data_IF_486844538188
#
_entry.id   IF_486844538188
#
_cell.length_a   1.000
_cell.length_b   1.000
_cell.length_c   1.000
_cell.angle_alpha   90.00
_cell.angle_beta   90.00
_cell.angle_gamma   90.00
#
_symmetry.space_group_name_H-M   'P 1'
#
loop_
_entity.id
_entity.type
_entity.pdbx_description
1 polymer ?
#
# COMPACT_ATOMS: atom_id res chain seq x y z
N UNK A 1 7.88 2.58 -6.22
CA UNK A 1 8.78 3.70 -5.30
C UNK A 1 8.88 3.55 -4.21
N UNK A 2 8.67 2.39 -3.39
CA UNK A 2 8.88 2.47 -1.70
C UNK A 2 9.02 3.29 -0.74
N UNK A 3 9.13 3.23 0.11
CA UNK A 3 9.35 4.12 1.24
C UNK A 3 10.29 5.41 1.11
N UNK A 4 11.58 5.10 -0.02
CA UNK A 4 12.65 6.00 -0.27
C UNK A 4 11.83 7.36 -1.05
N UNK A 5 10.72 6.37 -2.08
CA UNK A 5 10.08 7.29 -2.81
C UNK A 5 8.90 8.17 -2.36
N UNK A 6 8.20 7.22 -1.30
CA UNK A 6 7.22 8.19 -1.16
C UNK A 6 7.37 9.27 -0.11
N UNK A 7 9.16 9.45 0.31
CA UNK A 7 9.36 10.38 1.58
C UNK A 7 9.88 11.58 0.59
N UNK A 8 10.56 11.43 -1.06
CA UNK A 8 10.71 12.54 -1.84
C UNK A 8 9.38 13.14 -2.16
N UNK A 9 8.26 12.02 -2.83
CA UNK A 9 7.06 12.64 -3.25
C UNK A 9 6.54 13.92 -1.72
N UNK A 10 6.21 13.22 -0.54
CA UNK A 10 5.88 13.83 0.90
C UNK A 10 6.93 15.53 0.80
N UNK A 11 7.99 14.92 0.96
CA UNK A 11 9.00 16.52 1.00
C UNK A 11 8.32 17.56 -0.11
N UNK A 12 8.46 17.03 -1.69
CA UNK A 12 7.96 17.61 -2.73
C UNK A 12 6.79 18.35 -2.43
N UNK A 13 5.37 17.76 -2.04
CA UNK A 13 4.10 18.11 -1.31
C UNK A 13 4.27 19.03 -0.43
N UNK A 14 5.27 19.00 0.72
CA UNK A 14 5.33 19.47 1.29
C UNK A 14 5.73 20.83 1.50
N UNK A 15 6.88 20.97 0.23
CA UNK A 15 7.56 22.49 -0.66
C UNK A 15 6.27 23.19 -0.44
N UNK A 16 5.07 23.17 -1.12
CA UNK A 16 3.94 23.52 -1.88
C UNK A 16 3.04 23.20 -0.97
N UNK A 17 3.37 22.89 0.18
CA UNK A 17 1.89 23.12 1.87
C UNK A 17 0.52 22.11 1.23
N UNK A 18 1.68 21.41 0.27
CA UNK A 18 0.03 20.25 0.02
C UNK A 18 -0.17 19.07 1.40
N UNK A 19 -1.34 18.93 1.68
CA UNK A 19 -1.05 17.44 2.54
C UNK A 19 -1.05 16.27 1.68
N UNK A 20 -0.69 15.30 2.53
CA UNK A 20 -0.51 14.07 2.05
C UNK A 20 -1.15 13.16 3.03
N UNK A 21 -2.09 12.16 1.57
CA UNK A 21 -3.01 11.19 2.44
C UNK A 21 -2.14 9.45 1.99
N UNK A 22 -2.26 8.65 2.62
CA UNK A 22 -1.71 7.54 2.12
C UNK A 22 -2.92 6.34 1.78
N UNK A 23 -2.85 5.97 1.01
CA UNK A 23 -4.08 4.72 0.29
C UNK A 23 -3.55 3.50 -0.04
N UNK A 24 -4.67 2.33 -0.02
CA UNK A 24 -4.32 1.24 0.05
C UNK A 24 -3.00 0.67 0.54
N UNK A 25 -2.88 1.60 1.79
CA UNK A 25 -2.05 0.73 2.58
C UNK A 25 -1.79 -0.47 3.29
N UNK A 26 -1.33 -1.70 3.04
CA UNK A 26 -1.52 -2.66 3.71
C UNK A 26 -0.30 -2.57 5.19
N UNK A 27 -1.21 -2.67 6.24
CA UNK A 27 -0.44 -3.07 7.51
C UNK A 27 0.42 -1.50 7.79
N UNK A 28 1.63 -1.73 8.86
CA UNK A 28 2.22 -0.92 9.56
C UNK A 28 3.32 -0.23 8.14
N UNK A 29 3.71 -1.08 7.49
CA UNK A 29 4.98 0.09 6.55
C UNK A 29 4.74 1.22 6.16
N UNK A 30 3.32 1.93 5.72
CA UNK A 30 3.31 3.15 5.62
C UNK A 30 2.21 4.08 6.42
N UNK A 31 2.26 3.27 7.84
CA UNK A 31 1.57 3.79 8.91
C UNK A 31 3.17 4.21 9.63
N UNK A 32 4.23 3.31 9.49
CA UNK A 32 5.60 3.93 10.25
C UNK A 32 5.84 5.43 9.51
N UNK A 33 5.92 5.36 8.10
CA UNK A 33 6.24 6.45 7.08
C UNK A 33 5.49 7.22 7.37
N UNK A 34 4.33 7.62 7.86
CA UNK A 34 3.12 8.72 7.72
C UNK A 34 3.67 9.12 8.99
N UNK A 35 4.05 8.41 10.05
CA UNK A 35 4.12 9.13 11.52
C UNK A 35 5.36 10.31 11.60
N UNK A 36 5.99 10.26 10.37
CA UNK A 36 7.54 10.86 10.09
C UNK A 36 7.21 11.84 9.09
N UNK A 37 6.21 12.05 9.00
CA UNK A 37 5.60 13.40 7.66
C UNK A 37 5.12 14.64 8.08
N UNK A 38 5.45 15.26 8.23
CA UNK A 38 4.95 16.58 8.57
C UNK A 38 3.49 17.07 8.17
N UNK A 39 3.64 16.91 6.91
CA UNK A 39 2.34 17.27 6.12
C UNK A 39 1.34 16.29 6.05
N UNK A 40 1.48 14.77 6.74
CA UNK A 40 0.48 13.96 6.70
C UNK A 40 -1.03 13.90 7.60
N UNK A 41 -2.02 13.59 6.52
CA UNK A 41 -3.49 14.10 7.09
C UNK A 41 -4.57 12.96 7.06
N UNK A 42 -4.07 11.96 6.45
CA UNK A 42 -4.46 10.57 6.75
C UNK A 42 -4.05 9.41 6.27
N UNK A 43 -4.53 8.17 6.68
CA UNK A 43 -4.27 6.70 6.00
C UNK A 43 -5.71 6.39 6.10
N UNK A 44 -5.67 5.58 4.66
CA UNK A 44 -6.49 4.66 4.25
C UNK A 44 -6.90 3.31 4.63
N UNK A 45 -7.01 2.80 5.52
CA UNK A 45 -7.01 1.21 5.81
C UNK A 45 -7.69 0.57 4.96
N UNK A 46 -7.33 -0.37 4.35
CA UNK A 46 -8.23 -1.45 3.50
C UNK A 46 -7.61 -2.73 3.75
N UNK A 47 -8.78 -3.49 4.07
CA UNK A 47 -8.24 -4.77 4.31
C UNK A 47 -8.27 -5.91 3.43
N UNK A 48 -7.22 -6.21 2.99
CA UNK A 48 -7.00 -6.64 1.12
C UNK A 48 -6.79 -8.85 1.98
N UNK A 49 -7.31 -8.91 2.34
CA UNK A 49 -7.39 -10.63 3.21
C UNK A 49 -5.49 -10.74 3.70
N UNK A 50 -4.69 -9.92 3.71
CA UNK A 50 -2.99 -10.15 4.50
C UNK A 50 -3.22 -10.65 5.62
N UNK A 51 -4.15 -9.87 6.45
CA UNK A 51 -4.67 -10.02 7.59
C UNK A 51 -4.61 -11.56 8.20
N UNK A 52 -4.99 -12.27 7.22
CA UNK A 52 -5.27 -14.00 6.69
C UNK A 52 -4.08 -14.13 7.59
N UNK A 53 -2.92 -13.95 7.27
CA UNK A 53 -1.81 -14.20 7.35
C UNK A 53 -0.84 -13.53 7.87
N UNK A 54 -0.66 -12.17 7.84
CA UNK A 54 -0.05 -11.27 8.99
C UNK A 54 -0.70 -10.85 10.51
N UNK A 55 0.11 -10.91 11.14
CA UNK A 55 0.11 -10.39 12.37
C UNK A 55 0.74 -9.06 12.59
N UNK A 56 0.28 -8.05 12.86
CA UNK A 56 0.41 -6.52 12.76
C UNK A 56 0.65 -6.44 14.74
N UNK A 57 1.01 -5.64 14.85
CA UNK A 57 1.58 -4.91 16.16
C UNK A 57 1.10 -3.63 16.27
N UNK A 58 0.08 -3.05 15.42
CA UNK A 58 -0.99 -2.13 15.63
C UNK A 58 -2.15 -1.95 16.17
N UNK A 59 -2.86 -1.13 16.37
CA UNK A 59 -4.30 -1.14 16.53
C UNK A 59 -4.99 -0.14 16.23
N UNK A 60 -6.10 0.05 16.06
CA UNK A 60 -7.05 1.36 15.82
C UNK A 60 -7.74 1.78 16.78
N UNK A 61 -7.65 2.86 17.59
CA UNK A 61 -8.31 3.10 18.77
C UNK A 61 -8.77 4.96 18.62
N UNK A 62 -9.80 4.97 18.85
CA UNK A 62 -10.39 6.52 18.48
C UNK A 62 -10.42 6.97 17.02
N UNK A 63 -10.11 6.22 16.04
CA UNK A 63 -9.52 6.54 14.47
C UNK A 63 -8.11 6.51 14.49
N UNK A 64 -7.59 6.71 15.13
CA UNK A 64 -6.26 6.80 14.99
C UNK A 64 -5.52 5.33 14.91
N UNK A 65 -4.04 4.84 14.28
CA UNK A 65 -3.31 3.77 14.24
C UNK A 65 -2.63 3.99 15.49
N UNK A 66 -1.91 3.73 16.22
CA UNK A 66 -1.41 3.14 17.29
C UNK A 66 -0.25 2.42 16.76
N UNK A 67 0.62 2.52 16.58
CA UNK A 67 2.23 1.67 16.54
C UNK A 67 2.31 1.07 17.55
N UNK A 68 2.89 -0.47 17.59
CA UNK A 68 3.52 -0.62 18.58
C UNK A 68 4.78 -0.46 18.55
N UNK A 69 5.97 -1.52 19.10
CA UNK A 69 7.12 -1.32 19.17
C UNK A 69 7.95 -3.00 19.09
N UNK A 70 7.72 -3.55 18.28
CA UNK A 70 8.35 -4.44 17.64
C UNK A 70 9.19 -4.08 16.39
N UNK A 71 10.78 -4.77 16.37
CA UNK A 71 11.04 -4.52 15.58
C UNK A 71 10.65 -4.61 14.19
N UNK A 72 11.14 -3.61 13.06
CA UNK A 72 11.34 -3.50 11.93
C UNK A 72 9.88 -2.86 12.04
N UNK A 73 8.83 -3.48 11.09
CA UNK A 73 7.45 -2.71 10.97
C UNK A 73 6.20 -3.62 11.80
N UNK A 74 6.80 -4.21 12.40
CA UNK A 74 6.05 -5.14 13.63
C UNK A 74 5.17 -5.86 12.66
N UNK A 75 5.73 -6.45 11.71
CA UNK A 75 4.81 -7.28 11.09
C UNK A 75 5.70 -8.95 10.81
N UNK A 76 4.69 -9.79 11.42
CA UNK A 76 4.97 -11.35 11.39
C UNK A 76 3.85 -11.88 10.69
N UNK A 77 4.69 -12.80 9.72
CA UNK A 77 3.72 -13.66 8.63
C UNK A 77 3.89 -15.20 9.18
N UNK A 78 2.56 -15.49 9.42
CA UNK A 78 2.10 -16.85 9.54
C UNK A 78 1.86 -17.53 8.66
N UNK A 79 3.04 -18.32 8.39
CA UNK A 79 3.36 -19.07 7.28
C UNK A 79 2.59 -20.45 7.19
N UNK A 80 2.17 -20.71 7.90
CA UNK A 80 1.12 -22.14 8.31
C UNK A 80 -0.37 -21.62 7.54
N UNK A 81 -0.90 -20.94 7.83
CA UNK A 81 -2.27 -20.26 7.30
C UNK A 81 -1.73 -19.56 5.77
N UNK A 82 -0.55 -19.17 5.67
CA UNK A 82 0.17 -18.60 4.36
C UNK A 82 -0.07 -20.11 3.44
N UNK A 83 0.61 -21.13 3.69
CA UNK A 83 0.31 -22.35 2.73
C UNK A 83 -0.96 -23.01 3.02
N UNK A 84 -1.60 -23.13 3.59
CA UNK A 84 -3.07 -22.90 3.29
C UNK A 84 -3.77 -21.90 2.65
N UNK A 85 -4.01 -21.51 2.54
CA UNK A 85 -4.25 -20.30 1.54
C UNK A 85 -3.56 -20.48 -0.33
N UNK A 86 -2.32 -21.39 -0.34
CA UNK A 86 -1.15 -21.32 -1.25
C UNK A 86 -2.25 -22.29 -2.24
N UNK A 87 -2.34 -21.68 -3.23
CA UNK A 87 -3.26 -22.31 -4.36
C UNK A 87 -2.49 -22.63 -5.90
N UNK A 88 -2.37 -23.89 -5.71
CA UNK A 88 -1.49 -24.61 -6.96
C UNK A 88 -1.58 -23.96 -8.30
N UNK A 89 -2.54 -23.98 -8.67
CA UNK A 89 -2.74 -23.43 -10.07
C UNK A 89 -3.46 -21.99 -10.00
N UNK A 90 -2.82 -20.64 -10.26
CA UNK A 90 -3.07 -19.60 -9.73
C UNK A 90 -3.49 -19.47 -11.56
N UNK A 91 -4.66 -19.19 -12.28
CA UNK A 91 -5.47 -18.86 -13.01
C UNK A 91 -5.23 -17.34 -12.91
N UNK A 92 -4.76 -16.49 -13.26
CA UNK A 92 -4.90 -15.03 -13.87
C UNK A 92 -6.41 -15.28 -14.31
N UNK A 93 -7.71 -14.54 -13.65
CA UNK A 93 -8.73 -14.06 -14.40
C UNK A 93 -8.29 -13.30 -15.91
N UNK A 94 -8.99 -13.40 -16.72
CA UNK A 94 -8.53 -12.22 -17.77
C UNK A 94 -9.28 -11.23 -16.87
N UNK A 95 -9.05 -10.17 -16.86
CA UNK A 95 -9.18 -9.01 -16.78
C UNK A 95 -9.79 -8.19 -17.63
N UNK A 96 -10.91 -9.04 -18.34
CA UNK A 96 -11.45 -8.74 -19.56
C UNK A 96 -11.69 -6.80 -19.78
N UNK A 97 -11.96 -6.22 -18.35
CA UNK A 97 -12.28 -4.74 -18.10
C UNK A 97 -12.30 -4.70 -17.25
N UNK A 98 -11.41 -3.33 -16.66
CA UNK A 98 -11.53 -2.28 -15.95
C UNK A 98 -12.99 -1.96 -16.12
N UNK A 99 -14.04 -1.50 -14.93
CA UNK A 99 -15.67 -1.11 -14.95
C UNK A 99 -15.31 -0.01 -15.18
N UNK A 100 -14.44 1.02 -15.33
CA UNK A 100 -14.25 1.78 -16.25
C UNK A 100 -12.93 2.16 -17.41
N UNK A 101 -14.01 2.54 -18.86
CA UNK A 101 -12.67 2.56 -19.33
C UNK A 101 -11.44 3.75 -19.43
N UNK A 102 -10.27 3.43 -18.50
CA UNK A 102 -9.28 4.28 -18.32
C UNK A 102 -8.96 5.31 -19.61
N UNK A 103 -9.11 6.70 -19.25
CA UNK A 103 -8.67 7.65 -20.66
C UNK A 103 -7.43 6.90 -21.13
N UNK A 104 -7.20 7.43 -22.42
CA UNK A 104 -6.40 6.99 -23.12
C UNK A 104 -4.98 8.13 -22.67
N UNK A 105 -4.33 7.13 -22.65
CA UNK A 105 -3.11 8.25 -21.98
C UNK A 105 -2.76 8.07 -19.98
N UNK A 106 -3.70 7.62 -19.64
CA UNK A 106 -3.48 7.24 -18.03
C UNK A 106 -3.42 6.42 -17.35
N UNK A 107 -3.06 5.79 -18.30
CA UNK A 107 -2.19 3.92 -17.88
C UNK A 107 0.05 4.65 -17.83
N UNK A 108 0.51 3.81 -16.97
CA UNK A 108 2.23 3.90 -16.90
C UNK A 108 2.33 2.77 -17.80
N UNK A 109 1.64 2.18 -18.40
CA UNK A 109 1.75 1.44 -19.43
C UNK A 109 2.46 2.32 -20.93
N UNK A 110 3.46 2.29 -21.22
CA UNK A 110 4.44 2.69 -22.37
C UNK A 110 4.08 2.04 -23.09
N UNK A 111 2.85 1.88 -24.59
CA UNK A 111 2.87 0.64 -25.28
C UNK A 111 4.41 0.59 -25.82
N UNK A 112 5.40 -0.24 -26.08
CA UNK A 112 6.51 -0.43 -27.20
C UNK A 112 5.65 0.34 -28.45
N UNK A 113 6.89 1.41 -28.43
CA UNK A 113 6.49 1.49 -30.27
C UNK A 113 6.96 0.83 -30.94
N UNK A 114 5.89 0.54 -31.89
CA UNK A 114 5.97 -0.49 -33.14
C UNK A 114 7.32 0.12 -33.70
N UNK A 115 8.23 -0.82 -33.97
CA UNK A 115 8.94 -0.48 -35.18
C UNK A 115 8.52 -0.63 -36.40
N UNK A 116 8.55 0.10 -37.44
CA UNK A 116 8.48 0.57 -38.68
C UNK A 116 9.32 -0.89 -39.40
#
# INVERSE_FOLDING_TARGET
TGLTGEMKVANMAYAYELPVAMMNCPGNTMAHLATNLPNHMMMEVVDNGRELFFNTDHHIDDGKIILGDKPGFGIDVDFDKLNELKVEKHSTPKHESYPFPRREGAGLIIKPLEKD
#
